data_IF_325543505196
#
_entry.id   IF_325543505196
#
_cell.length_a   1.000
_cell.length_b   1.000
_cell.length_c   1.000
_cell.angle_alpha   90.00
_cell.angle_beta   90.00
_cell.angle_gamma   90.00
#
_symmetry.space_group_name_H-M   'P 1'
#
loop_
_entity.id
_entity.type
_entity.pdbx_description
1 polymer ?
#
# COMPACT_ATOMS: atom_id res chain seq x y z
N UNK A 1 21.06 -0.43 17.26
CA UNK A 1 20.02 -0.25 15.97
C UNK A 1 20.82 -0.40 14.85
N UNK A 2 19.73 -1.62 13.61
CA UNK A 2 20.54 -1.35 12.23
C UNK A 2 19.67 -0.41 11.81
N UNK A 3 20.42 0.59 11.20
CA UNK A 3 19.74 1.90 10.18
C UNK A 3 19.23 1.08 9.10
N UNK A 4 18.03 1.42 8.54
CA UNK A 4 16.85 0.82 7.91
C UNK A 4 16.46 2.05 6.68
N UNK A 5 16.83 2.01 5.42
CA UNK A 5 16.09 3.52 4.86
C UNK A 5 14.65 2.84 4.52
N UNK A 6 13.82 3.65 5.02
CA UNK A 6 12.32 3.00 3.99
C UNK A 6 12.18 4.37 2.69
N UNK A 7 11.44 3.65 1.95
CA UNK A 7 11.84 3.87 0.21
C UNK A 7 10.12 5.28 0.46
N UNK A 8 10.45 6.20 1.05
CA UNK A 8 8.76 7.04 1.17
C UNK A 8 9.07 8.23 1.55
N UNK A 9 8.63 8.88 1.43
CA UNK A 9 9.04 10.69 1.65
C UNK A 9 7.27 10.69 2.68
N UNK A 10 6.64 9.79 3.06
CA UNK A 10 5.21 9.96 3.83
C UNK A 10 5.53 9.72 5.14
N UNK A 11 5.71 10.79 6.02
CA UNK A 11 6.28 10.87 7.49
C UNK A 11 5.45 10.19 8.65
N UNK A 12 4.08 9.65 8.00
CA UNK A 12 3.25 8.91 9.03
C UNK A 12 3.34 7.33 9.00
N UNK A 13 3.77 7.05 7.52
CA UNK A 13 4.00 5.66 7.33
C UNK A 13 5.65 5.57 7.65
N UNK A 14 6.53 6.54 7.90
CA UNK A 14 8.04 6.21 8.35
C UNK A 14 7.76 6.44 10.41
N UNK A 15 6.34 7.38 10.69
CA UNK A 15 6.13 7.11 12.26
C UNK A 15 5.85 5.39 12.63
N UNK A 16 5.08 4.93 11.64
CA UNK A 16 4.25 3.80 11.81
C UNK A 16 5.17 2.29 11.80
N UNK A 17 5.94 2.49 10.76
CA UNK A 17 7.22 1.47 10.73
C UNK A 17 8.25 1.46 12.24
N UNK A 18 8.76 2.95 12.04
CA UNK A 18 9.37 2.72 12.86
C UNK A 18 9.05 2.28 14.55
N UNK A 19 8.05 2.89 14.81
CA UNK A 19 6.97 2.22 16.05
C UNK A 19 7.24 0.31 16.10
N UNK A 20 6.96 0.14 14.92
CA UNK A 20 6.47 -1.43 14.71
C UNK A 20 7.76 -2.01 15.00
N UNK A 21 8.87 -1.83 14.15
CA UNK A 21 9.94 -2.04 14.30
C UNK A 21 11.30 -1.84 15.09
N UNK A 22 10.88 -1.52 16.04
CA UNK A 22 11.92 -0.81 17.19
C UNK A 22 12.22 -1.67 18.28
N UNK A 23 11.60 -2.90 18.12
CA UNK A 23 11.58 -3.96 19.27
C UNK A 23 12.66 -5.02 18.01
N UNK A 24 12.66 -5.03 16.93
CA UNK A 24 13.45 -5.68 16.44
C UNK A 24 14.78 -5.26 16.09
N UNK A 25 15.10 -4.18 17.00
CA UNK A 25 16.55 -3.48 16.70
C UNK A 25 16.72 -2.50 15.48
N UNK A 26 15.47 -2.27 14.62
CA UNK A 26 15.61 -1.35 13.62
C UNK A 26 15.57 0.37 13.45
N UNK A 27 16.30 0.98 13.46
CA UNK A 27 15.94 2.50 13.36
C UNK A 27 15.61 2.62 11.63
N UNK A 28 14.26 3.04 11.27
CA UNK A 28 14.06 3.26 10.52
C UNK A 28 13.89 4.98 9.79
N UNK A 29 14.89 5.27 8.83
CA UNK A 29 14.70 6.75 8.23
C UNK A 29 13.90 6.47 7.03
N UNK A 30 13.80 7.76 6.88
CA UNK A 30 13.15 7.78 5.60
C UNK A 30 13.94 8.59 4.36
N UNK A 31 13.95 7.77 3.22
CA UNK A 31 14.40 8.43 2.26
C UNK A 31 14.82 9.50 1.76
N UNK A 32 14.03 10.11 2.27
CA UNK A 32 14.04 11.77 1.92
C UNK A 32 14.78 12.71 3.25
N UNK A 33 15.38 12.67 4.04
CA UNK A 33 16.31 12.36 5.58
C UNK A 33 17.61 12.00 4.45
N UNK A 34 17.78 11.58 3.98
CA UNK A 34 19.22 10.97 3.37
C UNK A 34 19.01 11.02 1.73
N UNK A 35 18.49 12.71 1.33
CA UNK A 35 18.72 13.42 0.29
C UNK A 35 18.19 12.09 -1.01
N UNK A 36 17.79 11.19 -1.08
CA UNK A 36 17.03 10.35 -1.85
C UNK A 36 15.83 10.52 -2.25
N UNK A 37 16.00 10.61 -3.62
CA UNK A 37 14.75 10.64 -4.83
C UNK A 37 14.06 9.62 -4.95
N UNK A 38 12.88 9.54 -4.89
CA UNK A 38 11.49 8.68 -5.54
C UNK A 38 12.50 8.14 -6.84
N UNK A 39 12.01 6.47 -6.78
CA UNK A 39 12.66 5.78 -7.53
C UNK A 39 11.51 6.05 -9.43
N UNK A 40 11.68 5.95 -9.98
CA UNK A 40 10.84 6.06 -11.40
C UNK A 40 10.54 4.22 -11.47
N UNK A 41 8.76 4.18 -11.35
CA UNK A 41 8.20 2.64 -11.30
C UNK A 41 7.91 2.64 -12.22
N UNK A 42 8.63 1.75 -13.50
CA UNK A 42 8.54 1.26 -14.66
C UNK A 42 7.79 -0.28 -14.80
N UNK A 43 7.23 -0.79 -13.17
CA UNK A 43 7.07 -2.13 -13.26
C UNK A 43 5.42 -2.23 -13.63
N UNK A 44 4.72 -3.49 -13.83
CA UNK A 44 3.31 -3.74 -14.24
C UNK A 44 2.60 -4.07 -12.93
N UNK A 45 3.65 -4.53 -11.69
CA UNK A 45 2.64 -4.86 -10.95
C UNK A 45 2.88 -4.12 -9.60
N UNK A 46 2.50 -4.30 -8.43
CA UNK A 46 2.67 -3.90 -7.05
C UNK A 46 4.26 -4.53 -7.09
N UNK A 47 4.35 -5.76 -7.00
CA UNK A 47 5.89 -6.45 -6.25
C UNK A 47 6.81 -5.62 -7.28
N UNK A 48 7.12 -5.45 -8.38
CA UNK A 48 7.50 -5.00 -9.10
C UNK A 48 8.56 -3.71 -8.96
N UNK A 49 7.34 -3.01 -8.76
CA UNK A 49 7.26 -1.43 -8.15
C UNK A 49 8.09 -1.04 -7.06
N UNK A 50 7.25 -1.94 -5.90
CA UNK A 50 8.16 -2.26 -4.80
C UNK A 50 9.48 -2.50 -4.43
N UNK A 51 9.67 -3.85 -5.14
CA UNK A 51 11.32 -3.96 -5.30
C UNK A 51 12.05 -3.01 -5.84
N UNK A 52 11.78 -2.35 -7.44
CA UNK A 52 12.17 -0.99 -7.32
C UNK A 52 12.57 -0.24 -6.65
N UNK A 53 11.64 0.55 -5.47
CA UNK A 53 11.70 1.65 -4.83
C UNK A 53 12.72 0.90 -3.57
N UNK A 54 12.61 -0.30 -2.86
CA UNK A 54 13.39 -0.75 -2.39
C UNK A 54 14.82 -0.88 -2.54
N UNK A 55 15.38 -1.15 -4.15
CA UNK A 55 16.43 -1.71 -4.80
C UNK A 55 17.35 0.05 -4.70
N UNK A 56 16.23 0.84 -5.52
CA UNK A 56 16.91 2.23 -5.60
C UNK A 56 17.15 3.03 -4.14
N UNK A 57 16.27 2.95 -3.11
CA UNK A 57 16.87 3.31 -1.73
C UNK A 57 18.35 2.44 -1.32
N UNK A 58 17.93 1.45 -1.31
CA UNK A 58 19.37 0.53 -0.90
C UNK A 58 20.60 1.04 -1.79
N UNK A 59 20.40 1.24 -3.11
CA UNK A 59 21.54 1.54 -3.78
C UNK A 59 22.22 2.88 -3.33
N UNK A 60 21.31 3.79 -3.25
CA UNK A 60 22.04 5.20 -2.98
C UNK A 60 22.55 5.22 -1.73
N UNK A 61 21.94 4.52 -1.02
CA UNK A 61 22.41 4.91 0.83
C UNK A 61 23.21 3.77 1.43
N UNK A 62 23.52 2.83 0.38
CA UNK A 62 24.55 1.47 1.04
C UNK A 62 23.83 0.87 2.34
N UNK A 63 22.30 1.06 2.86
CA UNK A 63 21.52 0.80 3.67
C UNK A 63 20.49 -0.59 3.43
N UNK A 64 20.16 -1.49 4.45
CA UNK A 64 19.35 -2.31 4.05
C UNK A 64 17.82 -1.27 3.90
N UNK A 65 16.90 -1.57 3.14
CA UNK A 65 16.05 -1.07 2.68
C UNK A 65 14.47 -1.58 2.95
N UNK A 66 13.45 -0.98 3.04
CA UNK A 66 11.66 -1.43 3.32
C UNK A 66 11.10 -0.75 1.96
N UNK A 67 10.29 -1.10 1.28
CA UNK A 67 9.36 -0.07 0.26
C UNK A 67 7.94 -0.71 0.64
N UNK A 68 7.10 0.41 0.26
CA UNK A 68 5.89 -0.20 0.21
C UNK A 68 4.91 -0.05 -1.24
N UNK A 69 3.63 -0.45 -1.75
CA UNK A 69 3.37 -0.02 -2.61
C UNK A 69 1.81 -0.79 -2.63
N UNK A 70 1.07 0.37 -2.60
CA UNK A 70 -0.38 -0.25 -2.20
C UNK A 70 -1.56 0.35 -3.67
N UNK A 71 -2.55 -0.58 -3.77
CA UNK A 71 -3.32 0.00 -4.40
C UNK A 71 -5.19 -0.91 -4.82
N UNK A 72 -5.74 -0.51 -5.66
CA UNK A 72 -7.34 -0.72 -5.27
C UNK A 72 -7.42 -1.86 -7.03
N UNK A 73 -7.57 -2.87 -7.10
CA UNK A 73 -8.00 -3.78 -7.82
C UNK A 73 -9.33 -4.05 -8.32
N UNK A 74 -10.07 -3.60 -9.73
CA UNK A 74 -11.52 -3.58 -9.79
C UNK A 74 -11.66 -4.85 -10.86
N UNK A 75 -12.08 -5.81 -10.46
CA UNK A 75 -12.41 -7.05 -11.23
C UNK A 75 -12.99 -6.74 -12.80
N UNK A 76 -13.95 -6.00 -12.45
CA UNK A 76 -14.78 -5.69 -13.99
C UNK A 76 -13.59 -4.35 -15.02
N UNK A 77 -12.83 -4.03 -14.10
CA UNK A 77 -11.69 -3.17 -15.03
C UNK A 77 -10.57 -3.63 -15.32
N UNK A 78 -10.51 -5.48 -15.56
CA UNK A 78 -9.20 -6.06 -15.91
C UNK A 78 -8.31 -5.98 -14.58
N UNK A 79 -8.66 -5.14 -13.47
CA UNK A 79 -7.55 -5.04 -12.22
C UNK A 79 -7.26 -3.54 -12.08
N UNK A 80 -7.50 -2.73 -13.23
CA UNK A 80 -7.62 -0.69 -12.92
C UNK A 80 -8.38 -0.81 -11.58
N UNK A 81 -7.61 0.19 -11.28
CA UNK A 81 -7.05 1.62 -11.23
C UNK A 81 -5.73 0.91 -11.10
N UNK A 82 -5.37 -0.60 -10.62
CA UNK A 82 -4.02 -1.22 -10.25
C UNK A 82 -2.90 -0.10 -9.47
N UNK A 83 -1.56 -0.27 -9.76
CA UNK A 83 -0.70 0.14 -9.68
C UNK A 83 -0.75 1.67 -10.04
N UNK A 84 -1.93 2.20 -10.47
CA UNK A 84 -2.26 3.56 -10.65
C UNK A 84 -3.18 4.27 -9.58
N UNK A 85 -3.76 3.63 -8.57
CA UNK A 85 -4.46 4.13 -7.95
C UNK A 85 -4.61 5.56 -7.57
N UNK A 86 -3.34 6.29 -7.22
CA UNK A 86 -2.88 7.13 -6.48
C UNK A 86 -3.12 8.10 -7.23
N UNK A 87 -3.04 8.35 -8.76
CA UNK A 87 -3.07 8.81 -9.75
C UNK A 87 -3.76 8.69 -11.11
N UNK A 88 -4.76 7.87 -10.15
CA UNK A 88 -5.66 7.75 -11.82
C UNK A 88 -6.71 8.50 -12.38
N UNK A 89 -7.19 10.36 -11.83
CA UNK A 89 -7.27 10.41 -12.37
C UNK A 89 -6.59 11.60 -12.93
N UNK A 90 -4.98 11.49 -12.94
CA UNK A 90 -4.11 12.15 -12.99
C UNK A 90 -2.53 12.28 -11.86
N UNK A 91 -1.66 12.97 -12.28
CA UNK A 91 -0.50 13.38 -11.61
C UNK A 91 -0.52 13.65 -10.15
N UNK A 92 -1.14 14.82 -10.45
CA UNK A 92 -1.94 15.70 -9.06
C UNK A 92 -3.00 15.46 -8.69
N UNK A 93 -4.18 14.38 -8.63
CA UNK A 93 -5.46 14.22 -8.80
C UNK A 93 -5.22 14.30 -6.92
N UNK A 94 -6.91 14.25 -6.62
CA UNK A 94 -7.10 14.05 -5.11
C UNK A 94 -7.60 13.16 -5.24
N UNK A 95 -8.12 12.57 -4.48
CA UNK A 95 -8.47 10.81 -3.54
C UNK A 95 -10.27 10.92 -4.24
N UNK A 96 -10.81 12.55 -4.22
CA UNK A 96 -11.82 12.58 -4.63
C UNK A 96 -12.06 12.36 -6.37
N UNK A 97 -11.18 13.13 -6.64
CA UNK A 97 -10.94 12.60 -8.23
C UNK A 97 -10.90 11.45 -8.64
N UNK A 98 -10.32 10.82 -7.77
CA UNK A 98 -9.82 9.25 -8.38
C UNK A 98 -11.36 8.58 -8.18
N UNK A 99 -11.52 8.90 -6.65
CA UNK A 99 -12.80 7.87 -6.30
C UNK A 99 -13.65 8.17 -7.52
N UNK A 100 -14.33 9.21 -8.06
CA UNK A 100 -15.15 10.12 -8.63
C UNK A 100 -15.59 9.19 -10.13
N UNK A 101 -13.88 9.22 -10.44
CA UNK A 101 -13.08 8.70 -12.14
C UNK A 101 -13.65 7.32 -11.90
N UNK A 102 -13.67 6.88 -10.66
CA UNK A 102 -13.72 4.92 -10.68
C UNK A 102 -15.60 4.56 -10.43
N UNK A 103 -16.18 5.43 -10.23
CA UNK A 103 -17.58 5.46 -10.23
C UNK A 103 -18.21 5.62 -11.17
N UNK A 104 -17.89 6.92 -12.13
CA UNK A 104 -17.94 6.59 -13.24
C UNK A 104 -17.71 5.25 -14.08
N UNK A 105 -16.87 5.14 -14.14
CA UNK A 105 -16.01 3.79 -14.67
C UNK A 105 -16.93 2.48 -14.78
N UNK A 106 -16.92 2.19 -13.50
CA UNK A 106 -18.26 1.73 -12.63
C UNK A 106 -19.37 1.42 -13.01
N UNK A 107 -20.20 2.77 -13.39
CA UNK A 107 -21.95 3.05 -13.66
C UNK A 107 -22.67 2.62 -14.57
N UNK A 108 -21.79 1.27 -15.33
CA UNK A 108 -23.24 0.03 -15.95
C UNK A 108 -22.62 -0.77 -15.70
N UNK A 109 -21.97 -1.19 -14.70
CA UNK A 109 -21.37 -2.40 -14.16
C UNK A 109 -22.46 -2.39 -13.16
N UNK A 110 -23.42 -3.90 -12.97
CA UNK A 110 -24.16 -4.07 -11.98
C UNK A 110 -23.49 -4.57 -11.08
N UNK A 111 -24.75 -4.38 -10.10
CA UNK A 111 -24.10 -4.78 -8.26
C UNK A 111 -23.29 -5.75 -8.05
N UNK A 112 -23.94 -7.03 -8.78
CA UNK A 112 -23.04 -8.52 -8.54
C UNK A 112 -21.99 -8.45 -9.21
N UNK A 113 -21.09 -7.50 -10.15
CA UNK A 113 -20.05 -7.57 -10.36
C UNK A 113 -19.10 -6.63 -10.27
N UNK A 114 -18.89 -6.30 -9.09
CA UNK A 114 -18.34 -4.80 -8.52
C UNK A 114 -16.96 -5.58 -7.53
N UNK A 115 -17.23 -6.91 -7.58
CA UNK A 115 -16.49 -6.87 -6.68
C UNK A 115 -14.12 -6.44 -6.80
N UNK A 116 -13.76 -5.94 -6.08
CA UNK A 116 -12.45 -4.97 -5.97
C UNK A 116 -11.65 -5.86 -4.83
N UNK A 117 -10.50 -5.80 -4.70
CA UNK A 117 -9.99 -6.19 -3.92
C UNK A 117 -8.41 -4.90 -3.42
N UNK A 118 -8.05 -4.54 -2.68
CA UNK A 118 -7.27 -3.68 -1.98
C UNK A 118 -5.98 -4.74 -1.90
N UNK A 119 -4.50 -4.09 -1.88
CA UNK A 119 -3.37 -4.66 -2.36
C UNK A 119 -2.68 -3.68 -1.93
N UNK A 120 -1.64 -4.69 -0.82
CA UNK A 120 -0.32 -3.76 -0.20
C UNK A 120 0.64 -4.73 -0.48
N UNK A 121 1.42 -4.67 -0.88
CA UNK A 121 3.19 -5.19 -0.96
C UNK A 121 4.61 -4.18 0.12
N UNK A 122 4.79 -4.76 0.96
CA UNK A 122 5.98 -4.93 1.67
C UNK A 122 7.10 -5.33 1.24
N UNK A 123 8.54 -4.90 0.79
CA UNK A 123 9.87 -5.59 0.54
C UNK A 123 10.52 -4.93 1.66
N UNK A 124 11.46 -5.84 2.09
CA UNK A 124 12.21 -5.27 2.62
C UNK A 124 14.00 -6.44 1.99
N UNK A 125 14.52 -5.44 1.73
CA UNK A 125 15.49 -5.78 1.52
C UNK A 125 16.97 -5.49 2.22
N UNK A 126 18.44 -7.10 2.09
CA UNK A 126 19.31 -6.60 3.49
C UNK A 126 20.18 -6.10 2.87
N UNK A 127 20.82 -5.56 1.42
CA UNK A 127 20.95 -4.92 0.66
C UNK A 127 20.91 -4.62 -0.98
N UNK A 128 21.54 -3.70 -1.46
CA UNK A 128 21.24 -3.38 -3.09
C UNK A 128 20.71 -4.76 -4.08
N UNK A 129 21.54 -5.84 -4.02
CA UNK A 129 22.12 -6.71 -4.77
C UNK A 129 21.03 -8.08 -4.07
N UNK A 130 20.45 -7.87 -3.18
CA UNK A 130 19.71 -9.05 -2.11
C UNK A 130 18.79 -9.60 -3.10
N UNK A 131 19.16 -11.39 -3.16
CA UNK A 131 18.38 -12.63 -4.17
C UNK A 131 17.15 -12.58 -3.56
N UNK A 132 17.15 -12.64 -2.54
CA UNK A 132 16.16 -13.27 -1.56
C UNK A 132 15.28 -12.27 -0.68
N UNK A 133 14.99 -10.96 -1.18
CA UNK A 133 14.15 -10.14 -0.56
C UNK A 133 12.90 -10.90 0.54
N UNK A 134 12.50 -10.09 1.58
CA UNK A 134 10.94 -10.78 1.93
C UNK A 134 10.32 -9.54 1.24
N UNK A 135 9.31 -10.52 0.56
CA UNK A 135 7.93 -10.05 -0.03
C UNK A 135 7.08 -10.16 0.73
N UNK A 136 6.27 -9.39 1.11
CA UNK A 136 5.00 -9.72 2.38
C UNK A 136 4.12 -8.56 1.17
N UNK A 137 2.90 -9.82 1.14
CA UNK A 137 1.56 -9.37 0.43
C UNK A 137 0.14 -10.11 1.05
N UNK A 138 -0.25 -8.66 1.61
CA UNK A 138 -1.65 -8.36 1.51
C UNK A 138 -2.50 -8.13 1.04
N UNK A 139 -3.80 -8.72 0.80
CA UNK A 139 -4.74 -8.40 0.06
C UNK A 139 -6.41 -8.59 0.81
N UNK A 140 -7.24 -7.28 0.68
CA UNK A 140 -8.31 -7.70 1.47
C UNK A 140 -9.56 -7.14 0.17
N UNK A 141 -10.18 -8.22 0.36
CA UNK A 141 -11.74 -8.55 -0.68
C UNK A 141 -12.72 -7.42 -0.53
N UNK A 142 -13.00 -6.86 -1.33
CA UNK A 142 -15.06 -5.93 -0.94
C UNK A 142 -15.36 -5.91 -2.17
N UNK A 143 -16.26 -5.04 -2.52
CA UNK A 143 -17.41 -4.52 -3.37
C UNK A 143 -17.23 -2.59 -3.51
N UNK A 144 -17.36 -2.57 -4.70
CA UNK A 144 -17.32 -1.04 -4.79
C UNK A 144 -18.80 -0.92 -5.10
N UNK A 145 -19.17 0.25 -4.29
CA UNK A 145 -20.57 0.86 -3.76
C UNK A 145 -21.42 1.75 -5.04
N UNK A 146 -21.78 2.52 -5.37
CA UNK A 146 -22.38 3.50 -6.17
C UNK A 146 -22.34 4.49 -5.43
N UNK A 147 -22.66 4.80 -4.08
CA UNK A 147 -22.42 6.04 -3.18
C UNK A 147 -21.32 6.12 -2.19
N UNK A 148 -20.45 7.15 -1.99
CA UNK A 148 -20.22 7.12 -0.78
C UNK A 148 -20.31 7.37 0.23
N UNK A 149 -19.81 6.37 1.55
CA UNK A 149 -20.52 6.09 2.83
C UNK A 149 -18.97 6.57 3.75
N UNK A 150 -19.32 7.19 5.12
CA UNK A 150 -18.13 6.95 6.17
C UNK A 150 -17.01 8.42 5.60
N UNK A 151 -16.34 8.88 6.31
CA UNK A 151 -15.38 10.29 6.63
C UNK A 151 -13.98 9.69 7.00
N UNK A 152 -13.77 8.34 7.45
CA UNK A 152 -12.30 8.08 7.31
C UNK A 152 -11.41 7.41 6.73
N UNK A 153 -10.22 7.04 7.20
CA UNK A 153 -9.30 6.66 5.55
C UNK A 153 -9.10 7.86 4.92
N UNK A 154 -8.60 7.49 3.50
CA UNK A 154 -7.79 7.92 2.44
C UNK A 154 -8.41 7.38 0.96
N UNK A 155 -8.38 7.85 0.09
CA UNK A 155 -8.24 7.23 -0.95
C UNK A 155 -9.71 6.96 -1.35
N UNK A 156 -9.69 5.36 -2.09
CA UNK A 156 -11.20 4.69 -2.44
C UNK A 156 -11.66 4.10 -1.30
N UNK A 157 -11.71 4.10 0.29
CA UNK A 157 -12.14 4.07 1.68
C UNK A 157 -13.59 3.96 1.63
N UNK A 158 -14.13 5.51 0.95
CA UNK A 158 -15.55 5.33 1.20
C UNK A 158 -16.54 5.05 0.19
N UNK A 159 -16.02 4.51 -0.73
CA UNK A 159 -16.95 3.32 -1.89
C UNK A 159 -16.07 2.00 -1.09
N UNK A 160 -15.96 1.46 -0.59
CA UNK A 160 -15.01 -0.25 -0.83
C UNK A 160 -16.27 -0.34 0.30
N UNK A 161 -16.80 -1.61 0.06
CA UNK A 161 -17.70 -2.26 1.12
C UNK A 161 -16.92 -3.31 1.45
N UNK A 162 -17.02 -3.84 2.69
CA UNK A 162 -16.64 -4.73 3.57
C UNK A 162 -17.72 -5.85 4.20
N UNK A 163 -17.97 -6.97 3.43
CA UNK A 163 -18.83 -7.32 3.90
C UNK A 163 -19.12 -8.28 4.81
N UNK A 164 -17.63 -8.83 5.24
CA UNK A 164 -17.65 -8.77 6.84
C UNK A 164 -18.08 -8.48 7.71
N UNK A 165 -17.94 -6.90 7.19
CA UNK A 165 -18.32 -6.10 8.45
C UNK A 165 -19.27 -4.98 8.25
N UNK A 166 -19.96 -5.01 7.06
CA UNK A 166 -21.58 -4.56 6.02
C UNK A 166 -21.68 -3.24 6.26
N UNK A 167 -19.89 -2.81 6.32
CA UNK A 167 -20.04 -0.98 6.00
C UNK A 167 -18.78 -1.01 5.48
N UNK A 168 -18.34 0.47 4.59
CA UNK A 168 -17.19 0.72 4.13
C UNK A 168 -15.71 0.80 4.53
N UNK A 169 -14.68 0.81 3.87
CA UNK A 169 -13.67 0.98 4.77
C UNK A 169 -13.93 2.06 5.37
N UNK A 170 -13.89 3.30 5.05
CA UNK A 170 -13.99 4.88 5.43
C UNK A 170 -14.86 4.67 6.79
N UNK A 171 -15.83 3.46 6.74
CA UNK A 171 -16.87 3.68 8.00
C UNK A 171 -16.23 2.92 9.66
N UNK A 172 -15.08 1.98 8.91
CA UNK A 172 -14.71 1.12 10.32
C UNK A 172 -13.59 2.41 10.82
N UNK A 173 -13.43 1.58 11.92
CA UNK A 173 -12.42 2.80 13.32
C UNK A 173 -10.79 2.28 12.64
N UNK A 174 -9.75 3.26 13.13
CA UNK A 174 -8.48 2.86 12.89
C UNK A 174 -7.86 1.26 13.15
N UNK A 175 -8.42 1.42 15.00
CA UNK A 175 -8.28 -0.58 14.86
C UNK A 175 -9.21 -1.45 13.70
N UNK A 176 -10.23 -1.07 13.59
CA UNK A 176 -11.00 -2.20 13.19
C UNK A 176 -10.09 -2.55 11.76
N UNK A 177 -9.82 -1.34 11.26
CA UNK A 177 -9.12 -1.80 9.71
C UNK A 177 -7.60 -2.14 9.54
N UNK A 178 -7.36 -1.92 10.81
CA UNK A 178 -5.64 -1.83 10.64
C UNK A 178 -5.88 -3.86 10.55
N UNK A 179 -6.96 -4.61 11.77
CA UNK A 179 -6.89 -5.76 11.82
C UNK A 179 -7.01 -6.37 10.87
N UNK A 180 -7.60 -6.16 9.45
CA UNK A 180 -8.39 -6.72 8.43
C UNK A 180 -7.52 -6.14 7.14
N UNK A 181 -7.44 -4.66 7.34
CA UNK A 181 -6.63 -4.20 6.00
C UNK A 181 -5.98 -5.36 5.13
N UNK A 182 -5.75 -4.48 3.81
CA UNK A 182 -4.15 -4.96 3.26
C UNK A 182 -3.06 -5.05 3.73
N UNK A 183 -2.94 -3.32 4.07
CA UNK A 183 -1.92 -3.14 4.73
C UNK A 183 -1.54 -3.90 6.03
N UNK A 184 -2.66 -4.02 7.35
CA UNK A 184 -2.69 -4.67 8.29
C UNK A 184 -1.92 -6.09 8.23
N UNK A 185 -2.29 -6.81 6.85
CA UNK A 185 -1.95 -7.98 7.14
C UNK A 185 -0.30 -7.91 6.46
N UNK A 186 0.00 -7.44 5.57
CA UNK A 186 1.21 -7.15 4.79
C UNK A 186 2.41 -6.79 6.43
N UNK A 187 2.12 -6.21 6.83
CA UNK A 187 2.42 -6.09 7.95
C UNK A 187 2.86 -7.03 9.21
N UNK A 188 2.15 -7.26 9.21
CA UNK A 188 1.78 -8.78 10.18
C UNK A 188 2.96 -9.68 9.44
N UNK A 189 2.98 -9.90 8.06
CA UNK A 189 3.41 -11.03 7.35
C UNK A 189 5.12 -10.14 7.71
N UNK A 190 5.60 -9.42 7.69
CA UNK A 190 6.85 -7.96 8.07
C UNK A 190 7.10 -8.99 8.81
N UNK A 191 6.64 -8.56 10.48
CA UNK A 191 6.86 -9.09 11.68
C UNK A 191 7.00 -9.94 11.71
N UNK A 192 6.31 -11.22 11.22
CA UNK A 192 6.77 -12.79 11.45
C UNK A 192 7.84 -13.31 10.56
N UNK A 193 8.01 -12.55 9.27
CA UNK A 193 8.95 -13.15 8.86
C UNK A 193 10.30 -12.77 9.33
N UNK A 194 10.28 -11.55 10.23
CA UNK A 194 11.55 -10.66 10.81
C UNK A 194 11.90 -11.66 12.47
N UNK A 195 11.04 -12.01 12.83
CA UNK A 195 10.73 -12.87 13.84
C UNK A 195 11.51 -14.27 13.92
N UNK A 196 11.34 -14.67 12.38
CA UNK A 196 11.77 -16.18 12.28
C UNK A 196 13.56 -16.16 11.34
N UNK A 197 13.65 -15.12 11.14
CA UNK A 197 15.13 -14.82 10.75
C UNK A 197 15.99 -14.54 11.45
#
# INVERSE_FOLDING_TARGET
>A
MQKVVLATGNAGKVRELASLLEDFGLDIVAQTELGVDSAEETGLTFIENTILKARHAAQITGLPAIADDSGLAVDALGGAPGIYSARYSGVDASDQQNLEKLLDALKDVPDDQRQAQFHCVLVYLRHAEDPTPLVCHGSWPGVITRQAAGHGGFGYDPIFFVPSEGKTAAELSREEKSAISHRGQALKLLLEALRNG
#
